data_IF_299945226674
#
_entry.id   IF_299945226674
#
_cell.length_a   1.000
_cell.length_b   1.000
_cell.length_c   1.000
_cell.angle_alpha   90.00
_cell.angle_beta   90.00
_cell.angle_gamma   90.00
#
_symmetry.space_group_name_H-M   'P 1'
#
loop_
_entity.id
_entity.type
_entity.pdbx_description
1 polymer ?
#
# COMPACT_ATOMS: atom_id res chain seq x y z
N UNK A 1 -0.15 2.23 -15.12
CA UNK A 1 1.04 1.18 -15.61
C UNK A 1 1.63 1.11 -14.36
N UNK A 2 2.66 2.82 -13.90
CA UNK A 2 3.90 2.59 -13.02
C UNK A 2 3.12 1.78 -11.62
N UNK A 3 2.05 1.82 -11.15
CA UNK A 3 2.07 0.88 -9.83
C UNK A 3 2.09 -0.88 -10.11
N UNK A 4 1.79 -1.37 -11.49
CA UNK A 4 2.00 -2.55 -11.41
C UNK A 4 3.68 -2.94 -11.68
N UNK A 5 4.01 -1.92 -12.61
CA UNK A 5 6.38 -2.02 -12.25
C UNK A 5 6.32 -2.19 -10.76
N UNK A 6 5.91 -1.25 -10.32
CA UNK A 6 5.98 -1.53 -8.55
C UNK A 6 5.48 -3.05 -7.85
N UNK A 7 4.55 -3.40 -8.08
CA UNK A 7 4.19 -4.56 -7.67
C UNK A 7 5.14 -5.86 -8.24
N UNK A 8 5.17 -5.43 -9.78
CA UNK A 8 6.15 -6.55 -10.03
C UNK A 8 7.61 -6.69 -9.49
N UNK A 9 8.24 -5.75 -8.98
CA UNK A 9 9.52 -5.23 -8.47
C UNK A 9 8.99 -5.98 -6.45
N UNK A 10 8.46 -6.04 -5.97
CA UNK A 10 7.68 -6.37 -4.74
C UNK A 10 7.35 -7.55 -4.66
N UNK A 11 7.26 -8.28 -6.02
CA UNK A 11 6.61 -9.48 -5.86
C UNK A 11 7.76 -10.46 -6.49
N UNK A 12 8.97 -9.99 -6.96
CA UNK A 12 10.48 -10.46 -7.75
C UNK A 12 11.42 -10.48 -6.51
N UNK A 13 10.95 -9.75 -5.66
CA UNK A 13 11.95 -9.23 -4.06
C UNK A 13 10.97 -10.58 -3.51
N UNK A 14 9.89 -10.85 -3.01
CA UNK A 14 9.04 -11.69 -2.07
C UNK A 14 8.02 -12.46 -2.85
N UNK A 15 8.38 -13.58 -4.11
CA UNK A 15 7.34 -13.81 -4.13
C UNK A 15 6.45 -14.85 -3.73
N UNK A 16 6.23 -14.74 -2.39
CA UNK A 16 5.33 -14.95 -1.55
C UNK A 16 4.21 -14.33 -0.86
N UNK A 17 4.56 -12.90 -0.90
CA UNK A 17 3.94 -11.70 -0.79
C UNK A 17 2.41 -11.80 -0.96
N UNK A 18 1.35 -11.95 -0.64
CA UNK A 18 0.33 -12.32 -1.11
C UNK A 18 -0.53 -11.07 -1.40
N UNK A 19 -0.21 -9.87 -0.71
CA UNK A 19 -0.73 -8.77 -0.95
C UNK A 19 -0.08 -8.19 -1.92
N UNK A 20 0.77 -8.38 -2.39
CA UNK A 20 1.48 -7.78 -3.62
C UNK A 20 1.24 -8.19 -4.83
N UNK A 21 0.49 -9.41 -4.84
CA UNK A 21 0.17 -10.00 -5.79
C UNK A 21 -0.88 -10.38 -6.07
N UNK A 22 -1.98 -9.93 -4.77
CA UNK A 22 -3.73 -9.44 -4.96
C UNK A 22 -3.95 -8.09 -5.48
N UNK A 23 -2.89 -6.97 -5.03
CA UNK A 23 -3.39 -5.62 -5.30
C UNK A 23 -2.25 -5.45 -7.19
N UNK A 24 -2.17 -6.54 -7.06
CA UNK A 24 -1.69 -6.40 -8.55
C UNK A 24 -2.57 -6.86 -9.27
N UNK A 25 -3.59 -7.84 -9.12
CA UNK A 25 -4.29 -8.18 -9.66
C UNK A 25 -5.21 -7.69 -10.01
N UNK A 26 -5.86 -6.54 -8.63
CA UNK A 26 -6.88 -5.63 -8.21
C UNK A 26 -6.72 -4.54 -9.69
N UNK A 27 -5.42 -4.27 -10.00
CA UNK A 27 -4.44 -3.12 -11.12
C UNK A 27 -5.07 -4.09 -12.51
N UNK A 28 -4.75 -5.62 -12.62
CA UNK A 28 -5.00 -5.59 -13.91
C UNK A 28 -6.61 -6.15 -14.31
N UNK A 29 -7.12 -6.45 -13.28
CA UNK A 29 -8.55 -6.20 -13.34
C UNK A 29 -9.27 -4.93 -13.85
N UNK A 30 -8.66 -4.10 -12.95
CA UNK A 30 -9.14 -2.44 -13.27
C UNK A 30 -9.19 -1.69 -14.74
N UNK A 31 -7.89 -2.58 -15.11
CA UNK A 31 -7.11 -1.98 -16.52
C UNK A 31 -7.38 -3.19 -17.71
N UNK A 32 -8.51 -3.90 -17.48
CA UNK A 32 -8.89 -4.55 -18.40
C UNK A 32 -7.87 -6.19 -18.72
N UNK A 33 -7.08 -6.13 -18.35
CA UNK A 33 -6.04 -7.53 -18.42
C UNK A 33 -6.69 -8.77 -17.34
N UNK A 34 -7.77 -9.19 -17.77
CA UNK A 34 -8.60 -10.11 -17.18
C UNK A 34 -7.53 -11.41 -16.75
N UNK A 35 -6.89 -11.44 -18.04
CA UNK A 35 -6.41 -12.86 -17.91
C UNK A 35 -4.88 -12.94 -16.76
N UNK A 36 -4.41 -12.04 -16.83
CA UNK A 36 -3.04 -11.67 -15.40
C UNK A 36 -3.69 -11.60 -14.22
N UNK A 37 -4.96 -11.11 -14.06
CA UNK A 37 -5.73 -11.00 -13.04
C UNK A 37 -5.78 -12.02 -12.42
N UNK A 38 -6.80 -12.74 -13.42
CA UNK A 38 -7.20 -14.24 -13.04
C UNK A 38 -5.91 -15.25 -12.63
N UNK A 39 -4.76 -14.92 -13.44
CA UNK A 39 -3.60 -15.75 -12.67
C UNK A 39 -2.90 -15.56 -11.35
N UNK A 40 -2.93 -14.24 -11.09
CA UNK A 40 -2.62 -13.76 -9.94
C UNK A 40 -3.36 -13.99 -8.85
N UNK A 41 -5.11 -13.48 -8.57
CA UNK A 41 -5.87 -14.40 -7.89
C UNK A 41 -5.57 -15.92 -7.33
N UNK A 42 -5.43 -16.46 -8.94
CA UNK A 42 -5.39 -18.10 -8.57
C UNK A 42 -4.06 -18.07 -7.93
N UNK A 43 -3.14 -17.80 -7.88
CA UNK A 43 -1.55 -17.92 -7.12
C UNK A 43 -2.18 -17.11 -5.54
N UNK A 44 -2.65 -16.29 -5.48
CA UNK A 44 -2.77 -16.29 -4.12
C UNK A 44 -3.71 -17.24 -3.26
N UNK A 45 -5.22 -17.73 -4.13
CA UNK A 45 -6.00 -18.84 -3.33
C UNK A 45 -5.60 -20.11 -3.29
N UNK A 46 -4.28 -20.35 -4.36
CA UNK A 46 -3.06 -21.50 -3.72
C UNK A 46 -2.38 -21.21 -2.39
N UNK A 47 -1.88 -20.18 -2.21
CA UNK A 47 -1.60 -19.85 -0.78
C UNK A 47 -2.71 -19.75 0.34
N UNK A 48 -3.83 -19.24 -0.02
CA UNK A 48 -4.82 -18.99 0.92
C UNK A 48 -5.91 -19.37 0.47
N UNK A 49 -6.78 -21.16 0.38
CA UNK A 49 -8.14 -21.11 -0.57
C UNK A 49 -9.10 -20.96 0.52
N UNK A 50 -9.12 -20.35 1.61
CA UNK A 50 -9.87 -19.60 2.10
C UNK A 50 -10.53 -18.20 1.94
N UNK A 51 -10.01 -17.58 1.05
CA UNK A 51 -9.83 -15.89 1.03
C UNK A 51 -10.68 -15.42 -0.25
N UNK A 52 -11.99 -15.99 0.36
CA UNK A 52 -13.33 -15.21 -0.27
C UNK A 52 -12.67 -14.27 -0.82
N UNK A 53 -12.80 -13.13 -0.35
CA UNK A 53 -12.27 -11.99 -1.56
C UNK A 53 -12.05 -12.43 -2.58
N UNK A 54 -10.43 -13.42 -2.82
CA UNK A 54 -10.20 -13.71 -3.65
C UNK A 54 -11.09 -14.31 -4.98
N UNK A 55 -11.79 -15.33 -4.20
CA UNK A 55 -12.44 -15.69 -4.66
C UNK A 55 -13.47 -15.20 -5.85
N UNK A 56 -14.02 -14.00 -4.93
CA UNK A 56 -15.20 -13.34 -5.38
C UNK A 56 -14.62 -12.68 -6.85
N UNK A 57 -13.58 -11.67 -6.90
CA UNK A 57 -13.06 -10.73 -7.19
C UNK A 57 -12.98 -11.84 -9.04
N UNK A 58 -11.72 -13.38 -8.91
CA UNK A 58 -11.74 -14.10 -9.63
C UNK A 58 -12.56 -14.64 -10.32
N UNK A 59 -14.36 -15.10 -9.64
CA UNK A 59 -15.66 -14.92 -10.02
C UNK A 59 -16.03 -14.12 -11.23
N UNK A 60 -15.88 -12.94 -11.09
CA UNK A 60 -15.92 -11.56 -11.40
C UNK A 60 -15.06 -11.55 -12.93
N UNK A 61 -13.88 -11.61 -12.63
CA UNK A 61 -12.99 -11.68 -14.12
C UNK A 61 -13.34 -13.18 -14.77
N UNK A 62 -13.98 -14.27 -14.21
CA UNK A 62 -14.28 -15.03 -15.41
C UNK A 62 -15.76 -14.94 -16.02
N UNK A 63 -16.77 -14.23 -15.40
CA UNK A 63 -17.61 -13.71 -15.42
C UNK A 63 -17.63 -12.88 -17.24
N UNK A 64 -16.66 -11.67 -16.38
CA UNK A 64 -16.65 -10.94 -17.74
C UNK A 64 -15.76 -11.36 -19.21
N UNK A 65 -15.13 -12.62 -19.21
CA UNK A 65 -14.62 -13.52 -19.66
C UNK A 65 -15.77 -14.00 -20.78
N UNK A 66 -16.49 -14.71 -19.93
CA UNK A 66 -17.53 -15.70 -20.26
C UNK A 66 -17.08 -17.34 -19.82
N UNK A 67 -16.04 -17.19 -18.99
CA UNK A 67 -16.26 -18.10 -18.48
C UNK A 67 -16.80 -18.43 -17.21
N UNK A 68 -18.64 -18.48 -17.80
CA UNK A 68 -19.86 -18.99 -16.46
C UNK A 68 -19.53 -19.97 -15.66
N UNK A 69 -19.04 -21.20 -16.45
CA UNK A 69 -18.85 -22.09 -15.14
C UNK A 69 -17.46 -22.14 -14.39
N UNK A 70 -16.61 -21.69 -14.44
CA UNK A 70 -15.59 -21.34 -13.49
C UNK A 70 -16.23 -20.04 -12.71
N UNK A 71 -17.05 -19.32 -13.12
CA UNK A 71 -17.12 -18.11 -12.14
C UNK A 71 -18.20 -18.99 -10.73
N UNK A 72 -19.03 -19.52 -11.41
CA UNK A 72 -20.09 -20.40 -10.50
C UNK A 72 -19.37 -21.38 -9.83
N UNK A 73 -18.37 -21.86 -10.12
CA UNK A 73 -17.40 -22.79 -9.05
C UNK A 73 -17.07 -22.42 -8.39
N UNK A 74 -16.39 -21.06 -8.28
CA UNK A 74 -15.74 -20.23 -7.10
C UNK A 74 -17.17 -19.62 -6.50
N UNK A 75 -18.29 -18.51 -6.86
CA UNK A 75 -19.07 -18.45 -6.26
C UNK A 75 -20.25 -19.71 -5.07
N UNK A 76 -20.16 -20.45 -5.69
CA UNK A 76 -20.58 -22.18 -5.11
C UNK A 76 -19.84 -22.45 -3.86
N UNK A 77 -17.99 -22.44 -4.06
CA UNK A 77 -17.71 -22.26 -2.74
C UNK A 77 -17.29 -21.31 -1.73
N UNK A 78 -18.04 -19.77 -2.40
CA UNK A 78 -18.21 -18.99 -0.97
C UNK A 78 -19.71 -19.40 -0.90
N UNK A 79 -20.53 -19.47 -1.41
CA UNK A 79 -21.96 -19.98 -1.05
C UNK A 79 -22.04 -21.02 -0.07
N UNK A 80 -21.05 -22.10 -0.01
CA UNK A 80 -21.07 -23.30 0.74
C UNK A 80 -20.18 -22.67 2.22
N UNK A 81 -19.23 -21.82 1.96
CA UNK A 81 -18.64 -21.16 3.22
C UNK A 81 -19.85 -20.49 3.89
N UNK A 82 -20.52 -20.01 3.32
CA UNK A 82 -21.57 -18.82 3.76
C UNK A 82 -22.10 -19.75 4.96
N UNK A 83 -22.77 -20.65 4.47
CA UNK A 83 -23.95 -21.75 4.62
C UNK A 83 -22.90 -22.66 5.88
N UNK A 84 -22.42 -22.80 5.98
CA UNK A 84 -21.04 -23.60 7.36
C UNK A 84 -21.19 -22.26 7.93
N UNK A 85 -20.64 -21.42 7.62
CA UNK A 85 -20.25 -20.18 8.94
C UNK A 85 -21.95 -20.29 9.71
N UNK A 86 -22.96 -20.36 8.91
CA UNK A 86 -24.47 -20.36 9.36
C UNK A 86 -24.59 -21.37 10.77
N UNK A 87 -24.26 -22.62 10.07
CA UNK A 87 -24.49 -23.65 10.84
C UNK A 87 -23.29 -24.01 11.87
N UNK A 88 -22.01 -23.29 12.11
CA UNK A 88 -21.22 -23.35 13.12
C UNK A 88 -19.95 -24.04 12.21
N UNK A 89 -20.48 -24.64 11.47
CA UNK A 89 -19.58 -25.67 10.97
C UNK A 89 -17.53 -25.39 10.06
N UNK A 90 -17.98 -23.77 10.06
CA UNK A 90 -16.74 -23.56 9.35
C UNK A 90 -15.35 -23.69 10.05
N UNK A 91 -14.64 -23.93 9.67
CA UNK A 91 -12.94 -23.63 10.61
C UNK A 91 -13.05 -21.85 10.31
N UNK A 92 -12.71 -21.27 11.72
CA UNK A 92 -12.16 -20.15 12.24
C UNK A 92 -10.73 -20.42 11.63
N UNK A 93 -9.91 -19.65 10.51
CA UNK A 93 -8.97 -19.42 10.65
C UNK A 93 -8.19 -19.76 11.84
N UNK A 94 -7.04 -20.46 12.02
CA UNK A 94 -5.84 -20.33 12.79
C UNK A 94 -5.52 -19.60 13.00
N UNK A 95 -4.77 -19.79 14.57
CA UNK A 95 -3.99 -18.58 14.77
C UNK A 95 -2.85 -18.21 14.10
N UNK A 96 -2.40 -19.71 13.87
CA UNK A 96 -1.31 -19.81 13.41
C UNK A 96 -1.32 -19.94 11.69
N UNK A 97 -2.71 -19.69 10.77
CA UNK A 97 -2.79 -19.13 9.50
C UNK A 97 -3.02 -17.60 9.56
N UNK A 98 -3.15 -16.95 10.55
CA UNK A 98 -3.45 -15.91 10.33
C UNK A 98 -2.22 -15.04 10.73
N UNK A 99 -1.37 -15.43 11.94
CA UNK A 99 -0.05 -14.93 11.79
C UNK A 99 0.89 -14.94 10.75
N UNK A 100 1.05 -16.33 9.70
CA UNK A 100 1.77 -16.39 8.73
C UNK A 100 1.23 -15.54 7.46
N UNK A 101 -0.47 -15.27 7.35
CA UNK A 101 -1.05 -14.32 6.45
C UNK A 101 0.01 -13.20 6.44
N UNK A 102 0.00 -12.49 7.78
CA UNK A 102 0.73 -11.27 8.42
C UNK A 102 1.99 -10.87 7.61
N UNK A 103 2.34 -12.17 8.59
CA UNK A 103 3.79 -12.03 8.15
C UNK A 103 4.32 -12.37 6.28
N UNK A 104 3.31 -12.93 5.57
CA UNK A 104 3.71 -12.78 4.12
C UNK A 104 3.06 -11.32 3.78
N UNK A 105 2.30 -10.67 4.03
CA UNK A 105 1.60 -9.20 4.06
C UNK A 105 2.77 -8.17 4.30
N UNK A 106 3.81 -8.31 5.19
CA UNK A 106 4.56 -7.41 5.86
C UNK A 106 5.79 -7.92 5.17
N UNK A 107 6.29 -6.40 4.38
CA UNK A 107 7.37 -5.95 3.61
C UNK A 107 8.88 -6.14 4.63
N UNK A 108 9.78 -6.67 4.25
CA UNK A 108 10.79 -6.94 4.58
C UNK A 108 11.72 -5.59 4.63
N UNK A 109 11.75 -4.42 5.45
CA UNK A 109 12.60 -3.62 5.20
C UNK A 109 14.14 -3.80 4.72
N UNK A 110 15.17 -4.92 5.67
CA UNK A 110 16.18 -5.25 5.28
C UNK A 110 16.64 -5.50 3.57
N UNK A 111 15.34 -6.34 3.02
CA UNK A 111 15.91 -6.87 1.80
C UNK A 111 15.41 -5.34 0.79
N UNK A 112 14.35 -4.42 0.91
CA UNK A 112 14.90 -3.36 0.05
C UNK A 112 15.63 -2.23 0.66
N UNK A 113 15.99 -2.21 1.95
CA UNK A 113 17.15 -0.87 2.17
C UNK A 113 18.63 -0.97 0.71
N UNK A 114 19.06 -2.26 0.67
CA UNK A 114 19.97 -2.31 -0.38
C UNK A 114 19.70 -1.86 -1.71
N UNK A 115 18.58 -1.62 -1.80
CA UNK A 115 18.03 -1.56 -3.51
C UNK A 115 17.47 0.44 -3.66
N UNK A 116 17.68 0.74 -2.23
CA UNK A 116 17.94 2.21 -2.24
C UNK A 116 19.06 2.58 -2.54
N UNK A 117 20.00 2.37 -3.98
CA UNK A 117 20.94 3.37 -4.29
C UNK A 117 20.93 4.39 -4.35
N UNK A 118 21.08 5.08 -3.32
CA UNK A 118 21.05 6.81 -3.20
C UNK A 118 22.62 7.06 -4.59
N UNK A 119 21.62 7.10 -5.81
CA UNK A 119 22.99 7.94 -7.16
C UNK A 119 23.40 9.08 -6.79
N UNK A 120 22.50 9.55 -5.77
CA UNK A 120 23.23 11.36 -5.41
C UNK A 120 24.02 11.02 -4.34
N UNK A 121 25.03 12.12 -4.67
CA UNK A 121 26.30 11.95 -3.61
C UNK A 121 24.87 12.39 -1.92
N UNK A 122 25.24 11.64 -1.18
CA UNK A 122 24.82 11.99 0.13
C UNK A 122 25.38 13.05 0.23
N UNK A 123 24.33 14.33 0.20
CA UNK A 123 24.56 15.65 1.11
C UNK A 123 24.73 14.77 2.57
N UNK A 124 25.93 15.04 2.98
CA UNK A 124 25.53 14.98 4.82
C UNK A 124 25.67 16.38 5.00
N UNK A 125 24.38 16.25 5.39
CA UNK A 125 24.22 17.82 5.78
C UNK A 125 24.47 17.17 7.31
N UNK A 126 25.97 18.00 7.56
CA UNK A 126 26.34 18.05 8.97
C UNK A 126 25.47 18.97 10.00
N UNK A 127 24.32 18.18 10.05
CA UNK A 127 23.60 19.51 11.24
C UNK A 127 24.71 18.94 12.58
N UNK A 128 24.83 20.03 13.10
CA UNK A 128 25.48 19.75 14.47
C UNK A 128 24.40 18.70 15.21
N UNK A 129 24.99 18.74 16.38
CA UNK A 129 24.31 17.49 17.39
C UNK A 129 22.71 17.49 17.73
N UNK A 130 22.83 18.88 18.15
CA UNK A 130 21.69 19.54 18.91
C UNK A 130 20.41 19.20 17.75
N UNK A 131 20.88 19.16 15.95
CA UNK A 131 19.76 18.82 15.45
C UNK A 131 19.33 17.54 14.79
N UNK A 132 20.38 16.68 15.43
CA UNK A 132 19.91 15.58 15.47
C UNK A 132 18.65 14.67 16.49
N UNK A 133 17.55 14.19 15.48
CA UNK A 133 16.37 14.34 16.20
C UNK A 133 15.31 14.96 16.11
N UNK A 134 14.44 14.89 16.66
CA UNK A 134 13.16 16.08 16.46
C UNK A 134 13.70 17.82 17.12
N UNK A 135 13.13 18.16 15.99
CA UNK A 135 13.53 20.26 16.56
C UNK A 135 12.81 19.96 17.45
N UNK A 136 12.95 20.11 18.97
CA UNK A 136 12.55 20.21 20.44
C UNK A 136 13.13 21.37 20.69
N UNK A 137 14.47 21.94 20.09
CA UNK A 137 14.88 23.50 20.42
C UNK A 137 13.78 24.59 20.69
N UNK A 138 13.08 24.83 21.39
CA UNK A 138 12.03 25.82 21.31
C UNK A 138 12.86 27.39 21.45
N UNK A 139 13.88 27.36 21.69
CA UNK A 139 15.04 28.40 21.80
C UNK A 139 15.54 28.46 20.47
N UNK A 140 15.33 28.33 19.36
CA UNK A 140 15.60 28.59 17.81
C UNK A 140 14.88 29.67 17.90
N UNK A 141 15.69 30.65 17.56
CA UNK A 141 15.33 31.80 16.74
C UNK A 141 15.60 31.78 15.50
N UNK A 142 14.34 31.64 15.16
CA UNK A 142 13.33 31.73 13.79
C UNK A 142 13.98 32.77 13.16
N UNK A 143 15.08 33.33 12.27
CA UNK A 143 14.80 34.19 11.60
C UNK A 143 13.60 34.03 10.60
N UNK A 144 12.55 34.90 10.07
CA UNK A 144 12.13 35.10 9.17
C UNK A 144 12.39 35.27 7.76
N UNK A 145 12.37 34.71 6.90
CA UNK A 145 12.52 35.36 5.38
C UNK A 145 12.16 36.76 5.29
N UNK A 146 12.26 37.57 4.34
CA UNK A 146 11.62 38.71 3.78
C UNK A 146 10.71 38.47 3.15
N UNK A 147 10.43 37.65 2.13
CA UNK A 147 9.97 36.72 1.07
C UNK A 147 8.69 36.04 2.12
N UNK A 148 8.38 35.64 3.69
CA UNK A 148 7.01 35.41 3.80
C UNK A 148 6.51 36.24 4.48
N UNK A 149 7.35 37.65 4.80
CA UNK A 149 6.33 38.88 5.14
C UNK A 149 5.74 40.28 4.25
N UNK A 150 6.45 39.34 2.86
CA UNK A 150 5.66 40.08 1.57
C UNK A 150 4.58 39.23 1.33
N UNK A 151 4.96 37.57 1.26
CA UNK A 151 2.93 36.64 1.12
C UNK A 151 2.23 36.85 2.04
N UNK A 152 2.29 37.67 3.32
CA UNK A 152 1.23 37.63 4.06
C UNK A 152 0.54 38.60 3.70
N UNK A 153 1.02 40.24 3.55
CA UNK A 153 0.29 41.06 3.26
C UNK A 153 0.40 41.06 1.49
N UNK A 154 0.09 41.17 0.79
CA UNK A 154 -0.09 41.96 -0.81
C UNK A 154 -0.48 43.33 -0.74
N UNK A 155 -1.09 44.11 0.47
CA UNK A 155 -1.34 45.04 0.21
C UNK A 155 -0.69 46.17 1.01
N UNK A 156 0.21 46.97 0.24
CA UNK A 156 0.47 48.38 1.30
C UNK A 156 0.15 48.98 2.05
N UNK A 157 -1.22 49.09 1.90
CA UNK A 157 -2.06 49.56 3.07
C UNK A 157 -2.08 48.74 4.28
N UNK A 158 -1.37 47.75 4.47
CA UNK A 158 -1.61 47.24 5.90
C UNK A 158 -0.08 47.26 6.51
N UNK A 159 0.77 48.52 6.26
CA UNK A 159 1.94 48.34 7.14
C UNK A 159 2.08 48.27 8.65
N UNK A 160 0.88 48.02 9.22
CA UNK A 160 0.55 47.86 10.67
C UNK A 160 0.39 46.78 11.02
N UNK A 161 -0.04 45.30 10.09
CA UNK A 161 0.07 44.29 9.72
C UNK A 161 1.71 43.65 10.19
N UNK A 162 2.31 44.15 9.24
CA UNK A 162 3.80 43.69 9.11
C UNK A 162 4.45 44.37 10.13
N UNK A 163 4.26 45.31 10.98
CA UNK A 163 4.65 45.81 12.05
C UNK A 163 4.09 44.73 13.05
N UNK A 164 3.07 43.82 13.24
CA UNK A 164 2.81 43.10 14.25
C UNK A 164 3.53 41.47 14.31
N UNK A 165 4.56 41.75 13.14
CA UNK A 165 4.95 40.57 12.91
C UNK A 165 6.52 40.63 12.94
N UNK A 166 6.85 42.15 13.36
CA UNK A 166 8.45 41.96 14.10
C UNK A 166 8.59 42.22 15.28
N UNK A 167 7.54 42.23 16.26
CA UNK A 167 7.82 42.24 17.74
C UNK A 167 7.21 41.00 18.22
#
# INVERSE_FOLDING_TARGET
NRAITDFDFVIKMEPKNFMAIFNRALLHDKTGNLKAAIRDYSTVIGQFPNFWTGLSYRARCYRRLGMTAKAEMDEFRIFKAQMNKHIGIQPRWSAKTKKEMRKRSEIDPDKFASLVVDDEPKYEHNYKSEYRGRVQNRQVETSYLPMFQLSYFPNTQNVSGVQAFDK
#
